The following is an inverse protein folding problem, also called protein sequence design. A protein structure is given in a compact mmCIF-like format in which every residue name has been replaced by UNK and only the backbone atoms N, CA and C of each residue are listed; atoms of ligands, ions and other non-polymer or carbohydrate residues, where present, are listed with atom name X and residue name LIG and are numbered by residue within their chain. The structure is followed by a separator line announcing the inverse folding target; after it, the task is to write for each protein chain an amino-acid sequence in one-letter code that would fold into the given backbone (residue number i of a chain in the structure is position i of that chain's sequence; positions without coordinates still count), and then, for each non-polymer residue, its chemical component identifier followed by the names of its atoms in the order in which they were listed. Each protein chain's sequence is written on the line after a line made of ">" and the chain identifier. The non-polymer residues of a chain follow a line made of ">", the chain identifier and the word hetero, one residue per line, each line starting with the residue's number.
data_IF_847417950306
#
_entry.id   IF_847417950306
#
_cell.length_a   1.000
_cell.length_b   1.000
_cell.length_c   1.000
_cell.angle_alpha   90.00
_cell.angle_beta   90.00
_cell.angle_gamma   90.00
#
_symmetry.space_group_name_H-M   'P 1'
#
loop_
_entity.id
_entity.type
_entity.pdbx_description
1 polymer ?
#
# COMPACT_ATOMS: atom_id res chain seq x y z
N UNK A 1 -8.99 -35.18 47.05
CA UNK A 1 -9.83 -36.59 46.85
C UNK A 1 -10.46 -35.75 45.38
N UNK A 2 -11.84 -35.56 46.11
CA UNK A 2 -12.86 -35.47 44.77
C UNK A 2 -12.14 -34.25 43.79
N UNK A 3 -11.70 -32.65 43.92
CA UNK A 3 -11.20 -31.86 43.05
C UNK A 3 -9.93 -32.30 42.77
N UNK A 4 -8.97 -33.15 43.10
CA UNK A 4 -7.84 -33.55 42.68
C UNK A 4 -8.25 -34.44 41.30
N UNK A 5 -9.18 -35.53 41.62
CA UNK A 5 -9.62 -36.29 40.14
C UNK A 5 -10.10 -35.46 39.14
N UNK A 6 -11.05 -34.18 39.79
CA UNK A 6 -11.31 -33.25 38.40
C UNK A 6 -10.56 -32.33 38.05
N UNK A 7 -9.36 -32.10 38.76
CA UNK A 7 -8.50 -31.52 38.18
C UNK A 7 -6.86 -32.01 37.02
N UNK A 8 -7.49 -33.16 37.45
CA UNK A 8 -6.69 -34.67 36.61
C UNK A 8 -7.20 -34.97 35.22
N UNK A 9 -8.32 -34.72 35.57
CA UNK A 9 -9.19 -34.70 34.08
C UNK A 9 -9.31 -33.71 33.65
N UNK A 10 -9.19 -32.61 33.90
CA UNK A 10 -9.36 -31.35 33.12
C UNK A 10 -7.58 -31.09 32.54
N UNK A 11 -6.72 -31.54 33.48
CA UNK A 11 -5.41 -31.62 32.38
C UNK A 11 -4.76 -32.74 31.13
N UNK A 12 -6.15 -33.74 31.33
CA UNK A 12 -5.98 -34.19 30.17
C UNK A 12 -6.50 -33.68 29.19
N UNK A 13 -7.58 -32.96 29.08
CA UNK A 13 -8.56 -32.01 28.24
C UNK A 13 -7.57 -31.30 27.66
N UNK A 14 -6.86 -30.55 28.42
CA UNK A 14 -5.90 -29.39 28.24
C UNK A 14 -4.50 -29.58 26.83
N UNK A 15 -4.36 -31.05 27.55
CA UNK A 15 -3.48 -31.43 27.13
C UNK A 15 -3.75 -32.02 25.61
N UNK A 16 -4.81 -32.45 25.52
CA UNK A 16 -5.12 -33.12 23.95
C UNK A 16 -5.31 -32.04 23.16
N UNK A 17 -5.97 -30.77 23.79
CA UNK A 17 -6.45 -29.75 22.90
C UNK A 17 -4.99 -28.89 22.58
N UNK A 18 -3.75 -28.82 23.35
CA UNK A 18 -2.68 -28.31 22.61
C UNK A 18 -2.20 -29.37 21.82
N UNK A 19 -2.26 -30.36 21.97
CA UNK A 19 -1.49 -31.54 21.14
C UNK A 19 -2.03 -31.44 19.50
N UNK A 20 -3.72 -31.02 19.58
CA UNK A 20 -4.71 -30.92 18.44
C UNK A 20 -4.34 -29.41 17.68
N UNK A 21 -4.21 -28.09 18.72
CA UNK A 21 -3.77 -26.77 18.40
C UNK A 21 -2.18 -26.90 17.70
N UNK A 22 -0.98 -27.82 18.09
CA UNK A 22 0.06 -27.43 17.87
C UNK A 22 0.45 -29.13 16.07
N UNK A 23 -0.52 -29.22 15.88
CA UNK A 23 -1.08 -30.21 15.02
C UNK A 23 -1.61 -29.52 13.97
N UNK A 24 -2.23 -28.77 14.12
CA UNK A 24 -3.31 -27.60 13.02
C UNK A 24 -2.12 -26.59 12.63
N UNK A 25 -1.26 -26.06 13.50
CA UNK A 25 0.14 -25.42 12.87
C UNK A 25 0.47 -25.97 11.97
N UNK A 26 1.30 -26.99 12.68
CA UNK A 26 2.06 -27.95 11.61
C UNK A 26 1.49 -28.22 10.46
N UNK A 27 0.03 -28.37 10.30
CA UNK A 27 -0.34 -28.72 8.67
C UNK A 27 -0.70 -27.46 8.42
N UNK A 28 -1.07 -26.27 8.91
CA UNK A 28 -0.62 -25.12 8.51
C UNK A 28 0.47 -24.58 7.68
N UNK A 29 1.06 -24.77 8.57
CA UNK A 29 2.98 -25.17 7.89
C UNK A 29 3.29 -25.41 7.23
N UNK A 30 3.12 -26.79 6.51
CA UNK A 30 3.39 -27.23 5.54
C UNK A 30 2.67 -26.90 4.43
N UNK A 31 1.63 -26.51 4.70
CA UNK A 31 0.66 -26.11 3.55
C UNK A 31 1.06 -24.67 3.14
N UNK A 32 1.71 -24.09 3.65
CA UNK A 32 2.37 -22.55 3.40
C UNK A 32 3.82 -23.10 2.29
N UNK A 33 4.63 -23.89 2.90
CA UNK A 33 5.80 -24.47 2.56
C UNK A 33 5.64 -25.17 1.29
N UNK A 34 4.46 -25.67 1.09
CA UNK A 34 3.86 -26.13 -0.46
C UNK A 34 3.63 -25.55 -1.41
N UNK A 35 2.56 -24.26 -0.89
CA UNK A 35 2.22 -23.03 -1.76
C UNK A 35 3.13 -22.49 -2.14
N UNK A 36 4.35 -22.02 -1.53
CA UNK A 36 5.90 -21.24 -1.39
C UNK A 36 7.02 -21.93 -2.92
N UNK A 37 6.78 -23.37 -2.72
CA UNK A 37 7.72 -24.10 -3.69
C UNK A 37 6.85 -23.78 -5.28
N UNK A 38 5.49 -24.07 -5.03
CA UNK A 38 4.73 -23.87 -6.17
C UNK A 38 4.77 -22.26 -6.86
N UNK A 39 5.52 -21.08 -5.75
CA UNK A 39 5.17 -20.24 -6.45
C UNK A 39 6.92 -20.15 -6.98
N UNK A 40 7.63 -20.37 -6.37
CA UNK A 40 9.29 -20.29 -6.95
C UNK A 40 9.29 -21.09 -8.07
N UNK A 41 8.67 -22.29 -8.23
CA UNK A 41 8.80 -22.95 -9.32
C UNK A 41 7.78 -22.28 -10.63
N UNK A 42 6.73 -21.56 -10.57
CA UNK A 42 6.57 -20.72 -11.18
C UNK A 42 7.10 -19.48 -11.69
N UNK A 43 8.14 -18.90 -10.60
CA UNK A 43 8.56 -17.86 -10.95
C UNK A 43 9.65 -18.56 -12.22
N UNK A 44 10.45 -19.71 -11.88
CA UNK A 44 11.05 -20.17 -12.86
C UNK A 44 11.13 -20.33 -14.00
N UNK A 45 9.54 -21.06 -13.84
CA UNK A 45 8.86 -21.18 -15.43
C UNK A 45 8.84 -19.40 -16.37
N UNK A 46 8.56 -18.87 -15.79
CA UNK A 46 8.39 -17.07 -16.39
C UNK A 46 9.59 -16.82 -16.45
N UNK A 47 10.75 -16.65 -15.80
CA UNK A 47 11.98 -16.55 -16.23
C UNK A 47 12.74 -17.24 -17.48
N UNK A 48 12.97 -19.16 -17.75
CA UNK A 48 12.84 -19.34 -18.35
C UNK A 48 11.90 -19.17 -20.02
N UNK A 49 11.00 -18.78 -20.29
CA UNK A 49 9.82 -18.00 -20.68
C UNK A 49 10.42 -16.62 -21.58
N UNK A 50 10.83 -15.71 -20.36
CA UNK A 50 11.35 -14.75 -20.66
C UNK A 50 12.94 -14.79 -21.66
N UNK A 51 13.61 -15.54 -21.10
CA UNK A 51 14.94 -15.74 -21.91
C UNK A 51 14.93 -15.83 -23.38
N UNK A 52 13.89 -17.35 -23.40
CA UNK A 52 13.09 -17.99 -25.17
C UNK A 52 12.72 -16.39 -25.56
N UNK A 53 11.85 -15.90 -25.10
CA UNK A 53 11.31 -14.80 -25.91
C UNK A 53 12.21 -13.78 -25.94
N UNK A 54 13.43 -13.57 -25.63
CA UNK A 54 14.98 -12.73 -26.04
C UNK A 54 15.66 -13.22 -26.83
N UNK A 55 15.99 -14.45 -26.93
CA UNK A 55 16.34 -15.44 -27.85
C UNK A 55 15.97 -15.37 -28.95
N UNK A 56 14.08 -15.56 -29.28
CA UNK A 56 13.65 -15.63 -30.67
C UNK A 56 13.48 -13.89 -30.84
N UNK A 57 13.29 -12.63 -29.64
CA UNK A 57 13.91 -11.23 -30.86
C UNK A 57 15.19 -10.97 -31.14
N UNK A 58 16.13 -11.15 -30.66
CA UNK A 58 17.82 -11.87 -31.65
C UNK A 58 18.12 -12.65 -32.37
N UNK A 59 17.11 -13.02 -32.95
CA UNK A 59 17.01 -14.52 -34.05
C UNK A 59 15.88 -13.59 -35.20
N UNK A 60 15.04 -12.82 -34.64
CA UNK A 60 13.99 -12.30 -35.58
C UNK A 60 14.71 -11.16 -36.41
N UNK A 61 15.72 -9.89 -35.01
CA UNK A 61 16.58 -8.97 -35.84
C UNK A 61 18.06 -9.49 -36.58
N UNK A 62 18.53 -10.90 -36.48
CA UNK A 62 19.55 -11.09 -37.24
C UNK A 62 19.06 -11.62 -38.27
N UNK A 63 17.71 -11.75 -38.56
CA UNK A 63 17.39 -12.40 -40.42
C UNK A 63 16.44 -10.76 -40.75
N UNK A 64 15.98 -9.70 -39.90
CA UNK A 64 16.36 -8.45 -40.56
C UNK A 64 17.32 -7.93 -41.34
N UNK A 65 18.47 -8.03 -40.40
CA UNK A 65 19.78 -7.32 -41.08
C UNK A 65 20.15 -8.53 -42.30
N UNK A 66 19.84 -9.51 -42.44
CA UNK A 66 20.67 -10.23 -42.89
C UNK A 66 19.75 -10.17 -44.60
N UNK A 67 18.11 -10.17 -43.98
CA UNK A 67 17.15 -9.62 -45.35
C UNK A 67 17.43 -8.04 -46.07
N UNK A 68 17.72 -6.88 -45.50
CA UNK A 68 18.25 -5.34 -45.74
C UNK A 68 19.47 -5.43 -46.09
N UNK A 69 20.75 -6.85 -45.93
CA UNK A 69 22.14 -6.56 -46.98
C UNK A 69 21.60 -7.49 -47.82
N UNK A 70 20.75 -8.50 -48.09
CA UNK A 70 19.96 -8.83 -49.70
C UNK A 70 20.11 -7.80 -49.98
N UNK A 71 18.85 -7.28 -49.75
CA UNK A 71 18.35 -6.21 -50.59
C UNK A 71 19.37 -4.86 -50.84
N UNK A 72 20.43 -4.82 -50.27
CA UNK A 72 20.95 -3.41 -50.70
C UNK A 72 21.98 -4.16 -52.06
N UNK A 73 22.34 -5.70 -51.49
CA UNK A 73 23.53 -6.75 -52.81
C UNK A 73 22.33 -6.50 -54.03
N UNK A 74 21.14 -6.86 -53.79
CA UNK A 74 20.18 -7.42 -55.29
C UNK A 74 20.03 -5.19 -55.81
N UNK A 75 19.87 -4.44 -54.91
CA UNK A 75 19.66 -2.63 -55.49
C UNK A 75 21.46 -2.70 -56.40
N UNK A 76 22.14 -3.30 -55.75
CA UNK A 76 23.47 -3.06 -56.43
C UNK A 76 24.14 -3.81 -57.97
N UNK A 77 23.08 -4.98 -57.87
CA UNK A 77 23.60 -5.48 -58.95
C UNK A 77 21.90 -5.42 -60.00
N UNK A 78 20.52 -4.77 -59.97
CA UNK A 78 19.80 -3.71 -60.45
C UNK A 78 20.61 -2.69 -61.33
N UNK A 79 21.14 -1.84 -60.86
CA UNK A 79 21.74 -0.53 -60.89
C UNK A 79 22.55 -0.64 -62.30
N UNK A 80 22.15 -1.77 -62.99
CA UNK A 80 22.88 -1.72 -64.42
C UNK A 80 22.01 -2.25 -65.67
N UNK A 81 20.39 -2.28 -65.29
CA UNK A 81 19.59 -2.89 -66.13
C UNK A 81 18.52 -1.03 -66.28
N UNK A 82 17.86 -1.33 -67.59
CA UNK A 82 17.36 -0.05 -68.31
C UNK A 82 16.02 0.19 -67.08
N UNK A 83 15.54 1.35 -66.98
CA UNK A 83 14.64 2.43 -66.47
C UNK A 83 13.15 1.28 -66.38
N UNK A 84 12.89 0.75 -67.64
CA UNK A 84 11.41 -0.26 -67.34
C UNK A 84 11.51 -1.36 -66.66
N UNK A 85 12.46 -1.98 -66.34
CA UNK A 85 12.47 -2.89 -65.31
C UNK A 85 12.55 -2.50 -64.00
N UNK A 86 14.00 -1.36 -63.76
CA UNK A 86 13.75 -0.89 -62.73
C UNK A 86 11.85 -0.63 -61.72
N UNK A 87 11.17 -0.22 -62.53
CA UNK A 87 9.86 0.12 -62.32
C UNK A 87 9.35 -1.20 -61.69
N UNK A 88 9.21 -1.97 -62.66
CA UNK A 88 8.77 -3.10 -62.15
C UNK A 88 9.35 -3.72 -60.76
N UNK A 89 10.89 -4.07 -60.73
CA UNK A 89 11.58 -3.98 -59.40
C UNK A 89 11.03 -3.69 -58.34
N UNK A 90 10.77 -1.85 -58.24
CA UNK A 90 10.18 -1.41 -57.23
C UNK A 90 9.01 -1.85 -56.63
N UNK A 91 7.68 -2.01 -57.51
CA UNK A 91 6.53 -2.71 -57.23
C UNK A 91 6.94 -4.07 -56.19
N UNK A 92 7.49 -4.83 -56.83
CA UNK A 92 7.65 -6.10 -56.44
C UNK A 92 8.39 -5.90 -54.87
N UNK A 93 9.38 -4.63 -54.88
CA UNK A 93 10.06 -4.67 -53.74
C UNK A 93 9.12 -4.17 -52.55
N UNK A 94 8.50 -3.49 -53.24
CA UNK A 94 7.39 -2.21 -52.29
C UNK A 94 5.82 -3.52 -51.75
N UNK A 95 5.44 -4.51 -52.39
CA UNK A 95 4.82 -5.74 -52.20
C UNK A 95 5.23 -6.85 -50.89
N UNK A 96 6.33 -7.05 -51.38
CA UNK A 96 7.64 -7.70 -50.75
C UNK A 96 7.92 -7.33 -48.64
N UNK A 97 7.48 -5.66 -48.83
CA UNK A 97 7.90 -4.96 -47.49
C UNK A 97 6.63 -4.67 -46.92
N UNK A 98 5.38 -4.54 -47.40
CA UNK A 98 4.09 -5.06 -47.42
C UNK A 98 3.31 -6.13 -46.84
N UNK A 99 4.16 -7.12 -47.31
CA UNK A 99 4.24 -8.66 -46.96
C UNK A 99 4.55 -9.05 -46.08
N UNK A 100 5.78 -8.65 -45.46
CA UNK A 100 7.01 -9.07 -44.46
C UNK A 100 6.05 -8.31 -43.14
N UNK A 101 5.73 -7.00 -43.63
CA UNK A 101 5.32 -6.02 -42.35
C UNK A 101 3.46 -6.91 -42.06
N UNK A 102 3.02 -7.19 -42.62
CA UNK A 102 1.54 -8.01 -42.33
C UNK A 102 2.19 -9.36 -41.55
N UNK A 103 3.14 -9.92 -42.10
CA UNK A 103 3.48 -11.00 -41.18
C UNK A 103 3.99 -10.64 -39.89
N UNK A 104 4.99 -9.69 -39.31
CA UNK A 104 4.92 -9.12 -38.68
C UNK A 104 4.26 -8.78 -37.53
N UNK A 105 3.55 -7.83 -37.71
CA UNK A 105 2.24 -7.81 -36.96
C UNK A 105 1.06 -8.95 -36.84
N UNK A 106 0.80 -10.38 -37.27
CA UNK A 106 0.47 -11.14 -37.24
C UNK A 106 1.10 -11.80 -36.06
N UNK A 107 2.34 -12.05 -36.10
CA UNK A 107 3.45 -12.56 -35.24
C UNK A 107 3.20 -11.84 -33.78
N UNK A 108 3.11 -10.23 -33.81
CA UNK A 108 2.97 -9.44 -33.10
C UNK A 108 1.81 -9.80 -31.78
N UNK A 109 0.44 -9.88 -32.69
CA UNK A 109 -1.09 -10.37 -32.32
C UNK A 109 -0.76 -11.49 -31.76
N UNK A 110 -0.15 -12.86 -32.45
CA UNK A 110 0.04 -13.72 -31.49
C UNK A 110 0.57 -13.80 -30.58
N UNK A 111 1.65 -13.25 -30.19
CA UNK A 111 2.72 -13.42 -29.01
C UNK A 111 1.80 -12.37 -27.75
N UNK A 112 1.09 -11.27 -28.44
CA UNK A 112 0.28 -10.89 -27.64
C UNK A 112 -0.75 -11.16 -26.57
N UNK A 113 -1.59 -12.32 -27.46
CA UNK A 113 -2.48 -13.36 -27.13
C UNK A 113 -1.99 -14.30 -26.72
N UNK A 114 -0.22 -14.68 -26.63
CA UNK A 114 0.05 -15.83 -26.08
C UNK A 114 -0.07 -15.38 -24.69
N UNK A 115 0.92 -13.77 -24.10
CA UNK A 115 1.07 -13.46 -23.02
C UNK A 115 -0.05 -13.24 -22.22
N UNK A 116 -0.78 -12.43 -22.91
CA UNK A 116 -2.91 -12.98 -22.36
C UNK A 116 -3.06 -14.40 -21.55
N UNK A 117 -2.97 -15.30 -22.78
CA UNK A 117 -3.59 -16.51 -21.77
C UNK A 117 -2.45 -16.46 -21.00
N UNK A 118 -1.32 -16.61 -20.88
CA UNK A 118 -0.37 -17.21 -19.77
C UNK A 118 -0.70 -16.20 -18.84
N UNK A 119 -1.49 -15.08 -18.79
CA UNK A 119 -1.44 -14.10 -17.87
C UNK A 119 -2.70 -15.16 -17.12
N UNK A 120 -3.45 -15.14 -17.62
CA UNK A 120 -4.99 -15.45 -17.59
C UNK A 120 -4.79 -16.61 -16.85
N UNK A 121 -4.18 -17.88 -17.37
CA UNK A 121 -3.75 -18.75 -16.77
C UNK A 121 -3.31 -18.68 -14.87
N UNK A 122 -2.50 -18.13 -14.81
CA UNK A 122 -1.59 -17.54 -13.62
C UNK A 122 -2.63 -16.85 -12.62
N UNK A 123 -3.50 -16.22 -13.25
CA UNK A 123 -5.16 -15.50 -12.40
C UNK A 123 -5.94 -16.36 -11.88
N UNK A 124 -5.76 -17.37 -12.59
CA UNK A 124 -6.86 -18.48 -12.73
C UNK A 124 -6.22 -19.47 -11.67
N UNK A 125 -5.24 -19.91 -11.79
CA UNK A 125 -4.01 -20.71 -10.43
C UNK A 125 -4.07 -20.06 -9.16
N UNK A 126 -4.54 -18.54 -9.10
CA UNK A 126 -3.88 -17.84 -7.82
C UNK A 126 -5.34 -17.57 -7.11
N UNK A 127 -6.41 -17.88 -8.13
CA UNK A 127 -7.88 -17.62 -7.61
C UNK A 127 -8.18 -18.48 -6.52
N UNK A 128 -8.14 -19.56 -6.20
CA UNK A 128 -8.14 -20.22 -4.78
C UNK A 128 -7.46 -20.15 -3.61
N UNK A 129 -6.16 -19.52 -4.03
CA UNK A 129 -5.37 -19.30 -2.89
C UNK A 129 -5.68 -17.68 -2.10
N UNK A 130 -6.47 -17.52 -3.25
CA UNK A 130 -6.66 -16.11 -2.66
C UNK A 130 -7.99 -16.36 -1.72
N UNK A 131 -9.23 -16.65 -2.49
CA UNK A 131 -10.25 -17.16 -1.64
C UNK A 131 -10.26 -18.00 -0.65
N UNK A 132 -8.89 -18.64 -0.61
CA UNK A 132 -8.77 -19.13 0.86
C UNK A 132 -8.00 -18.16 1.87
N UNK A 133 -7.47 -17.19 1.76
CA UNK A 133 -6.93 -16.15 2.77
C UNK A 133 -8.18 -15.37 2.74
N UNK A 134 -9.12 -15.02 1.78
CA UNK A 134 -10.47 -14.16 1.96
C UNK A 134 -11.03 -14.78 3.55
N UNK A 135 -11.51 -16.03 3.31
CA UNK A 135 -12.37 -17.04 4.09
C UNK A 135 -11.46 -17.20 5.38
N UNK A 136 -10.18 -16.76 5.62
CA UNK A 136 -8.98 -17.04 7.21
C UNK A 136 -9.12 -15.77 7.75
N UNK A 137 -9.13 -14.52 6.84
CA UNK A 137 -9.12 -13.48 7.32
C UNK A 137 -10.41 -12.73 7.97
N UNK A 138 -11.65 -13.67 6.73
CA UNK A 138 -13.27 -13.33 7.42
C UNK A 138 -13.35 -14.27 8.93
N UNK A 139 -12.55 -15.10 8.91
CA UNK A 139 -12.70 -15.96 10.31
C UNK A 139 -11.87 -15.26 11.32
N UNK A 140 -10.48 -14.63 11.35
CA UNK A 140 -10.12 -14.01 12.04
C UNK A 140 -10.61 -12.68 12.50
N UNK A 141 -11.69 -12.00 11.82
CA UNK A 141 -12.31 -11.10 12.07
C UNK A 141 -13.50 -11.52 12.83
N UNK A 142 -14.02 -12.75 12.62
CA UNK A 142 -15.29 -13.07 12.93
C UNK A 142 -14.44 -13.54 14.50
N UNK A 143 -13.42 -14.27 14.93
CA UNK A 143 -12.87 -14.50 16.42
C UNK A 143 -12.89 -12.59 17.35
N UNK A 144 -12.52 -11.84 16.31
CA UNK A 144 -12.27 -10.46 17.32
C UNK A 144 -13.25 -10.14 17.48
N UNK A 145 -14.50 -9.98 16.83
CA UNK A 145 -15.69 -10.00 17.05
C UNK A 145 -16.73 -10.44 18.20
N UNK A 146 -16.35 -11.88 18.51
CA UNK A 146 -16.31 -12.65 19.60
C UNK A 146 -15.53 -12.30 20.93
N UNK A 147 -14.24 -11.91 20.89
CA UNK A 147 -13.55 -11.58 21.66
C UNK A 147 -13.99 -10.03 22.19
N UNK A 148 -14.42 -9.01 21.59
CA UNK A 148 -15.36 -8.18 21.72
C UNK A 148 -16.20 -8.21 22.40
N UNK A 149 -17.42 -9.20 21.64
CA UNK A 149 -18.39 -9.71 22.73
C UNK A 149 -17.99 -9.76 23.90
N UNK A 150 -17.30 -10.84 24.34
CA UNK A 150 -16.77 -11.42 25.64
C UNK A 150 -16.01 -10.20 26.30
N UNK A 151 -15.44 -9.09 26.21
CA UNK A 151 -15.22 -8.36 26.56
C UNK A 151 -16.07 -7.11 27.29
N UNK A 152 -16.83 -6.92 26.38
CA UNK A 152 -18.56 -6.04 26.70
C UNK A 152 -19.34 -6.92 27.90
N UNK A 153 -19.25 -8.86 28.28
CA UNK A 153 -19.80 -9.40 28.94
C UNK A 153 -19.52 -9.04 30.03
N UNK A 154 -17.62 -9.10 30.07
CA UNK A 154 -16.55 -9.06 31.27
C UNK A 154 -17.25 -7.72 31.64
N UNK A 155 -17.21 -6.55 31.24
CA UNK A 155 -17.15 -5.24 31.81
C UNK A 155 -18.66 -5.16 32.34
N UNK A 156 -19.81 -5.70 31.58
CA UNK A 156 -20.95 -5.77 32.51
C UNK A 156 -21.14 -6.30 33.96
N UNK A 157 -20.48 -7.55 33.92
CA UNK A 157 -20.59 -8.34 34.74
C UNK A 157 -19.38 -7.04 36.27
N UNK A 158 -18.60 -6.52 35.58
CA UNK A 158 -17.99 -5.76 36.57
C UNK A 158 -18.63 -4.29 37.52
N UNK A 159 -19.64 -4.11 36.25
CA UNK A 159 -20.22 -2.86 36.41
C UNK A 159 -21.73 -3.32 37.54
N UNK A 160 -21.91 -4.19 37.12
CA UNK A 160 -22.90 -5.00 38.02
C UNK A 160 -22.46 -5.37 39.37
N UNK A 161 -20.85 -5.79 39.64
CA UNK A 161 -20.18 -5.98 40.99
C UNK A 161 -20.01 -4.46 41.82
N UNK A 162 -19.83 -3.97 41.21
CA UNK A 162 -19.47 -2.16 41.50
C UNK A 162 -20.94 -1.81 42.14
N UNK A 163 -21.79 -2.34 41.64
CA UNK A 163 -23.32 -1.79 41.96
C UNK A 163 -23.31 -1.93 43.30
N UNK A 164 -23.16 -3.49 42.88
CA UNK A 164 -23.62 -4.71 44.74
C UNK A 164 -22.80 -4.03 45.70
N UNK A 165 -21.36 -3.89 45.31
CA UNK A 165 -20.21 -2.96 46.28
C UNK A 165 -21.16 -2.05 46.72
N UNK A 166 -21.19 -0.94 46.03
CA UNK A 166 -22.09 0.47 46.31
C UNK A 166 -23.19 0.64 46.82
N UNK A 167 -24.05 -0.18 46.97
CA UNK A 167 -25.04 -0.40 47.77
C UNK A 167 -25.03 -0.94 49.39
N UNK A 168 -23.92 -2.57 49.29
CA UNK A 168 -23.53 -2.31 50.79
C UNK A 168 -22.76 -1.87 51.42
N UNK A 169 -21.92 -1.11 50.77
CA UNK A 169 -21.54 0.03 51.53
C UNK A 169 -22.42 1.24 52.34
N UNK A 170 -23.43 1.31 52.07
CA UNK A 170 -24.53 2.16 52.03
C UNK A 170 -24.77 1.81 52.79
N UNK A 171 -25.30 0.96 53.50
CA UNK A 171 -26.44 -0.01 54.20
C UNK A 171 -25.55 -0.51 55.62
N UNK A 172 -23.78 -0.09 55.47
CA UNK A 172 -23.28 -1.06 56.23
C UNK A 172 -22.57 0.56 57.34
N UNK A 173 -23.40 0.89 58.77
CA UNK A 173 -22.94 1.55 59.26
C UNK A 173 -21.47 1.51 60.38
N UNK A 174 -20.44 0.51 59.96
CA UNK A 174 -19.67 0.02 60.64
C UNK A 174 -18.21 -0.44 60.41
N UNK A 175 -17.53 -0.29 60.04
CA UNK A 175 -15.68 -0.65 59.37
C UNK A 175 -15.64 -2.20 59.29
N UNK A 176 -15.98 -3.18 60.34
CA UNK A 176 -16.04 -4.26 60.15
C UNK A 176 -16.92 -5.14 58.66
N UNK A 177 -18.00 -4.36 58.95
CA UNK A 177 -18.95 -5.03 57.54
C UNK A 177 -18.68 -4.88 56.26
N UNK A 178 -18.18 -3.65 56.18
CA UNK A 178 -17.57 -2.94 55.13
C UNK A 178 -16.11 -3.93 54.68
N UNK A 179 -15.31 -4.48 55.03
CA UNK A 179 -14.44 -5.15 55.15
C UNK A 179 -14.50 -6.37 54.42
N UNK A 180 -15.48 -7.07 55.44
CA UNK A 180 -15.90 -8.33 54.99
C UNK A 180 -16.96 -8.20 53.18
N UNK A 181 -17.53 -7.03 53.11
CA UNK A 181 -17.75 -7.18 51.82
C UNK A 181 -17.05 -6.83 50.65
N UNK A 182 -16.39 -5.97 51.11
CA UNK A 182 -14.97 -5.47 49.80
C UNK A 182 -14.43 -7.07 49.63
N UNK A 183 -13.97 -7.89 50.92
CA UNK A 183 -13.37 -9.32 50.85
C UNK A 183 -14.42 -10.12 49.85
N UNK A 184 -15.67 -9.97 49.86
CA UNK A 184 -16.12 -11.17 49.06
C UNK A 184 -16.73 -10.48 47.71
N UNK A 185 -16.55 -9.29 47.34
CA UNK A 185 -16.37 -8.73 46.12
C UNK A 185 -14.97 -8.86 45.55
N UNK A 186 -14.11 -8.97 46.20
CA UNK A 186 -12.85 -8.97 45.30
C UNK A 186 -12.65 -10.25 45.00
N UNK A 187 -13.23 -11.11 45.79
CA UNK A 187 -13.30 -13.09 45.80
C UNK A 187 -14.18 -13.26 44.19
N UNK A 188 -15.27 -12.46 44.31
CA UNK A 188 -16.23 -12.54 42.83
C UNK A 188 -15.33 -12.06 41.90
N UNK A 189 -14.37 -10.88 42.00
CA UNK A 189 -14.45 -10.44 40.70
C UNK A 189 -12.74 -11.24 40.26
N UNK A 190 -11.87 -11.77 41.76
CA UNK A 190 -11.13 -12.15 41.12
C UNK A 190 -11.67 -13.76 40.33
N UNK A 191 -12.74 -14.49 40.72
CA UNK A 191 -13.51 -15.42 39.66
C UNK A 191 -13.65 -15.07 38.48
N UNK A 192 -14.53 -14.04 38.47
CA UNK A 192 -14.53 -13.63 37.27
C UNK A 192 -13.48 -13.40 36.19
N UNK A 193 -12.53 -13.17 36.78
CA UNK A 193 -11.39 -13.01 36.09
C UNK A 193 -10.57 -14.07 35.97
N UNK A 194 -10.47 -15.03 36.38
CA UNK A 194 -9.99 -16.56 35.91
C UNK A 194 -10.77 -17.07 35.46
N UNK A 195 -12.33 -16.94 35.27
CA UNK A 195 -12.70 -17.06 34.03
C UNK A 195 -13.05 -16.75 32.78
N UNK A 196 -12.26 -15.42 32.73
CA UNK A 196 -12.22 -14.72 31.19
C UNK A 196 -10.98 -14.95 30.60
N UNK A 197 -9.82 -15.19 31.46
CA UNK A 197 -8.19 -14.85 31.10
C UNK A 197 -8.12 -16.09 30.03
N UNK A 198 -7.70 -16.24 28.78
CA UNK A 198 -7.33 -17.11 28.29
C UNK A 198 -5.75 -18.10 28.85
N UNK A 199 -5.82 -19.08 29.39
CA UNK A 199 -4.94 -19.57 30.07
C UNK A 199 -3.35 -19.47 29.81
N UNK A 200 -3.25 -19.35 28.16
CA UNK A 200 -2.28 -19.37 27.48
C UNK A 200 -1.67 -17.90 26.79
N UNK A 201 -1.36 -16.50 27.77
CA UNK A 201 -1.18 -15.60 27.42
C UNK A 201 0.51 -15.52 27.84
N UNK A 202 1.74 -15.79 26.98
CA UNK A 202 3.06 -15.66 27.59
C UNK A 202 3.50 -14.74 28.32
N UNK A 203 4.10 -14.38 29.25
CA UNK A 203 4.46 -13.10 29.94
C UNK A 203 4.82 -12.28 29.32
N UNK A 204 4.52 -10.98 29.06
CA UNK A 204 5.25 -9.66 28.26
C UNK A 204 6.77 -9.34 28.93
N UNK A 205 7.56 -9.45 27.51
CA UNK A 205 8.71 -9.37 27.66
C UNK A 205 9.28 -7.94 28.64
N UNK A 206 10.09 -7.21 29.24
CA UNK A 206 10.00 -6.01 30.32
C UNK A 206 11.05 -5.37 28.96
N UNK A 207 10.21 -4.04 28.84
CA UNK A 207 10.13 -3.10 27.80
C UNK A 207 11.72 -2.16 28.48
N UNK A 208 12.63 -1.96 28.29
CA UNK A 208 13.21 -0.77 28.32
C UNK A 208 13.18 0.51 28.37
N UNK A 209 13.01 1.43 29.04
CA UNK A 209 13.29 2.88 29.12
C UNK A 209 12.47 3.62 28.39
N UNK A 210 11.68 4.35 28.38
CA UNK A 210 10.99 5.63 28.60
C UNK A 210 11.52 6.83 27.33
N UNK A 211 10.86 6.72 25.98
CA UNK A 211 11.07 8.11 25.54
C UNK A 211 9.71 8.82 25.76
N UNK A 212 9.80 9.94 25.76
CA UNK A 212 9.02 11.16 26.26
C UNK A 212 8.01 10.97 25.22
N UNK A 213 6.54 10.94 25.34
CA UNK A 213 5.77 11.44 24.87
C UNK A 213 5.65 12.65 24.15
N UNK A 214 5.16 13.06 23.29
CA UNK A 214 4.98 14.42 22.99
C UNK A 214 3.55 14.91 23.34
N UNK A 215 3.93 16.24 23.50
CA UNK A 215 2.23 16.56 24.45
C UNK A 215 1.36 16.26 23.56
N UNK A 216 0.37 16.21 23.91
CA UNK A 216 -1.11 16.12 23.31
C UNK A 216 -1.72 17.40 23.42
N UNK A 217 -1.17 18.13 22.07
CA UNK A 217 -1.79 19.67 22.23
C UNK A 217 -3.52 19.22 21.89
N UNK A 218 -4.35 20.10 22.69
CA UNK A 218 -5.90 20.13 22.43
C UNK A 218 -6.03 20.48 21.14
N UNK A 219 -6.76 19.91 20.22
CA UNK A 219 -7.63 21.27 19.35
C UNK A 219 -7.44 22.01 19.57
N UNK A 220 -7.77 23.64 19.15
CA UNK A 220 -8.55 24.42 19.67
C UNK A 220 -9.89 24.47 18.78
N UNK A 221 -10.58 24.82 20.45
CA UNK A 221 -11.91 24.88 20.16
C UNK A 221 -13.09 26.24 19.30
N UNK A 222 -12.44 26.70 18.46
CA UNK A 222 -12.45 27.44 17.37
C UNK A 222 -12.82 26.97 16.00
N UNK A 223 -12.32 26.09 15.59
CA UNK A 223 -12.78 25.57 14.33
C UNK A 223 -14.00 25.48 13.45
N UNK A 224 -14.57 26.66 12.74
CA UNK A 224 -15.82 26.96 12.03
C UNK A 224 -15.55 25.20 11.47
N UNK A 225 -17.19 24.61 12.08
CA UNK A 225 -17.78 23.37 11.75
C UNK A 225 -17.84 24.00 10.48
N UNK A 226 -17.61 22.80 9.72
CA UNK A 226 -17.96 22.59 8.25
C UNK A 226 -17.28 22.92 6.96
N UNK A 227 -16.06 23.89 7.29
CA UNK A 227 -15.09 23.95 6.27
C UNK A 227 -13.92 23.64 6.11
N UNK A 228 -13.46 22.24 5.42
CA UNK A 228 -12.54 21.57 5.42
C UNK A 228 -11.76 21.92 3.63
N UNK A 229 -10.63 22.30 4.20
CA UNK A 229 -9.56 22.76 2.57
C UNK A 229 -9.31 20.96 2.13
N UNK A 230 -9.35 21.43 0.65
CA UNK A 230 -9.02 20.84 0.27
C UNK A 230 -7.46 20.46 -0.62
N UNK A 231 -6.27 19.59 -0.02
CA UNK A 231 -4.93 19.72 -0.23
C UNK A 231 -4.62 20.29 -1.53
N UNK A 232 -5.53 19.12 -2.20
CA UNK A 232 -5.37 18.83 -3.90
C UNK A 232 -5.58 20.65 -4.49
N UNK A 233 -6.74 21.50 -3.60
CA UNK A 233 -6.79 23.02 -4.25
C UNK A 233 -5.86 23.54 -4.06
N UNK A 234 -5.58 23.60 -2.53
CA UNK A 234 -4.17 24.63 -2.43
C UNK A 234 -2.85 23.76 -2.86
N UNK A 235 -2.56 22.86 -3.72
CA UNK A 235 -1.44 22.32 -4.58
C UNK A 235 -1.54 23.15 -5.73
N UNK A 236 -2.73 23.34 -6.13
CA UNK A 236 -3.35 23.87 -7.46
C UNK A 236 -3.21 25.28 -7.88
N UNK A 237 -3.50 25.75 -6.57
CA UNK A 237 -3.65 27.66 -6.61
C UNK A 237 -2.46 27.92 -6.21
N UNK A 238 -1.28 28.59 -7.26
CA UNK A 238 -0.10 29.38 -7.12
C UNK A 238 0.29 30.00 -5.77
N UNK A 239 -0.60 31.36 -5.52
CA UNK A 239 -0.38 31.56 -4.09
C UNK A 239 -1.16 30.63 -2.63
N UNK A 240 -1.55 30.30 -2.60
CA UNK A 240 -1.98 29.00 -1.75
C UNK A 240 -0.61 28.16 -1.81
N UNK A 241 -0.24 27.27 -2.48
CA UNK A 241 1.28 25.96 -2.59
C UNK A 241 2.07 27.21 -2.51
N UNK A 242 2.34 28.64 -2.69
CA UNK A 242 3.36 29.42 -1.80
C UNK A 242 3.48 29.59 -0.01
N UNK A 243 1.90 29.92 0.49
CA UNK A 243 1.75 29.96 1.51
C UNK A 243 1.91 29.00 2.37
N UNK A 244 1.49 27.28 1.75
CA UNK A 244 2.43 26.19 2.01
C UNK A 244 3.19 26.00 2.38
N UNK A 245 4.60 26.13 1.31
CA UNK A 245 5.59 26.43 1.09
C UNK A 245 6.39 27.19 2.18
N UNK A 246 6.29 28.62 2.33
CA UNK A 246 6.88 29.02 3.62
C UNK A 246 6.50 28.47 4.50
N UNK A 247 4.96 28.37 5.17
CA UNK A 247 4.72 27.41 6.21
C UNK A 247 5.89 26.33 6.32
N UNK A 248 5.97 25.50 5.34
CA UNK A 248 6.23 23.90 5.60
C UNK A 248 8.14 24.69 6.28
N UNK A 249 8.44 25.17 5.53
CA UNK A 249 9.74 26.00 5.49
C UNK A 249 10.50 26.67 6.88
N UNK A 250 8.96 27.04 7.54
CA UNK A 250 8.87 27.70 8.94
C UNK A 250 9.19 26.78 10.07
N UNK A 251 8.59 25.40 9.45
CA UNK A 251 8.35 24.36 10.28
C UNK A 251 9.83 22.89 9.70
N UNK A 252 10.51 23.30 9.34
CA UNK A 252 11.43 22.98 8.45
C UNK A 252 11.38 21.20 8.21
N UNK A 253 9.91 21.15 7.18
CA UNK A 253 9.43 20.52 6.74
C UNK A 253 9.39 20.25 5.18
N UNK A 254 9.86 21.42 4.41
CA UNK A 254 9.43 21.85 3.20
C UNK A 254 9.90 20.57 2.61
N UNK A 255 11.16 19.82 2.81
CA UNK A 255 11.67 18.79 1.73
C UNK A 255 10.13 17.73 1.39
N UNK A 256 9.74 17.40 1.82
CA UNK A 256 8.70 16.74 1.54
C UNK A 256 7.46 16.98 0.68
N UNK A 257 7.21 18.12 0.40
CA UNK A 257 6.35 19.40 -0.47
C UNK A 257 7.50 19.43 -1.99
N UNK A 258 8.93 19.59 -1.45
CA UNK A 258 9.58 19.92 -3.00
C UNK A 258 9.87 18.95 -3.56
N UNK A 259 9.99 17.83 -2.91
CA UNK A 259 10.16 16.38 -3.43
C UNK A 259 8.85 15.79 -4.44
N UNK A 260 7.31 16.40 -3.56
CA UNK A 260 6.09 16.18 -4.37
C UNK A 260 6.11 17.00 -5.43
N UNK A 261 6.55 17.69 -5.51
CA UNK A 261 6.54 19.32 -6.41
C UNK A 261 7.70 18.32 -7.64
N UNK A 262 8.94 18.19 -7.39
CA UNK A 262 9.74 17.94 -7.91
C UNK A 262 8.89 16.51 -8.97
N UNK A 263 8.82 15.63 -8.25
CA UNK A 263 8.14 14.21 -9.07
C UNK A 263 7.01 14.70 -10.18
N UNK A 264 6.43 15.50 -9.70
CA UNK A 264 5.11 15.64 -10.69
C UNK A 264 5.99 16.43 -11.77
N UNK A 265 6.76 17.27 -11.40
CA UNK A 265 7.61 17.53 -12.93
C UNK A 265 8.64 16.79 -13.64
N UNK A 266 8.97 16.14 -12.50
CA UNK A 266 10.06 14.74 -13.47
C UNK A 266 9.09 13.82 -14.57
N UNK A 267 7.98 13.65 -13.61
CA UNK A 267 6.96 13.02 -14.93
C UNK A 267 6.08 14.01 -16.31
N UNK A 268 5.91 15.24 -16.08
CA UNK A 268 5.70 16.15 -17.25
C UNK A 268 6.89 16.08 -17.81
N UNK A 269 8.62 16.63 -17.54
CA UNK A 269 9.38 15.91 -18.47
C UNK A 269 9.71 14.98 -19.02
N UNK A 270 9.51 13.73 -18.40
CA UNK A 270 9.31 12.68 -18.97
C UNK A 270 8.66 12.17 -20.16
N UNK A 271 7.60 12.94 -20.17
CA UNK A 271 6.46 12.97 -20.90
C UNK A 271 7.11 13.47 -22.57
N UNK A 272 7.70 14.54 -22.14
CA UNK A 272 8.06 15.55 -23.47
C UNK A 272 8.80 14.68 -24.24
N UNK A 273 7.97 14.34 -25.66
CA UNK A 273 8.52 14.43 -27.01
C UNK A 273 9.86 14.65 -27.44
N UNK A 274 10.25 15.63 -27.20
CA UNK A 274 11.90 15.80 -27.36
C UNK A 274 12.91 15.46 -26.82
N UNK A 275 12.61 14.61 -25.44
CA UNK A 275 13.29 14.73 -24.40
C UNK A 275 14.72 13.22 -24.67
N UNK A 276 16.29 13.99 -24.03
CA UNK A 276 17.15 12.58 -24.48
C UNK A 276 16.68 11.56 -23.20
N UNK A 277 17.13 10.90 -23.21
CA UNK A 277 17.38 9.30 -22.43
C UNK A 277 18.70 9.80 -21.08
N UNK A 278 19.17 11.18 -21.83
CA UNK A 278 20.39 11.43 -20.88
C UNK A 278 20.03 12.47 -20.24
N UNK A 279 19.36 13.27 -20.39
CA UNK A 279 18.29 14.51 -19.68
C UNK A 279 17.44 13.89 -18.41
N UNK A 280 16.92 12.55 -18.74
CA UNK A 280 16.34 11.93 -18.07
C UNK A 280 16.55 11.43 -17.23
N UNK A 281 17.81 10.32 -16.98
CA UNK A 281 18.66 9.70 -16.33
C UNK A 281 19.15 11.19 -15.28
N UNK A 282 19.50 11.92 -15.71
CA UNK A 282 20.38 13.32 -14.94
C UNK A 282 19.57 13.80 -14.11
N UNK A 283 17.91 13.96 -14.48
CA UNK A 283 17.14 14.07 -13.44
C UNK A 283 16.62 13.36 -12.41
N UNK A 284 16.63 11.92 -12.92
CA UNK A 284 16.62 11.10 -11.81
C UNK A 284 17.44 10.83 -10.83
N UNK A 285 18.62 10.63 -11.57
CA UNK A 285 20.05 10.75 -10.36
C UNK A 285 20.04 11.98 -9.77
N UNK A 286 19.76 13.15 -10.12
CA UNK A 286 19.50 14.61 -9.09
C UNK A 286 18.41 13.97 -7.91
N UNK A 287 17.38 13.69 -8.38
CA UNK A 287 16.37 13.66 -7.27
C UNK A 287 16.82 12.46 -6.36
N UNK A 288 17.31 11.40 -6.63
CA UNK A 288 17.87 9.98 -5.69
C UNK A 288 18.78 10.88 -4.87
N UNK A 289 19.37 11.77 -5.73
CA UNK A 289 21.06 12.49 -4.55
C UNK A 289 20.36 13.14 -3.32
N UNK A 290 19.35 14.39 -3.77
CA UNK A 290 18.81 15.25 -3.18
C UNK A 290 17.75 14.66 -2.28
N UNK A 291 16.64 14.00 -2.59
CA UNK A 291 16.10 13.70 -1.85
C UNK A 291 15.89 12.56 -1.39
N UNK A 292 16.45 10.68 -1.54
CA UNK A 292 16.44 9.92 -1.37
C UNK A 292 17.49 9.41 -0.43
N UNK A 293 18.55 10.01 -1.15
CA UNK A 293 20.27 9.57 -0.33
C UNK A 293 20.42 10.17 0.99
N UNK A 294 20.28 8.85 1.79
CA UNK A 294 20.81 8.58 3.15
C UNK A 294 21.61 9.99 3.51
N UNK A 295 21.45 11.26 4.24
CA UNK A 295 22.25 11.99 4.71
C UNK A 295 22.57 13.21 3.87
N UNK A 296 21.25 12.99 2.89
CA UNK A 296 21.11 14.68 2.07
C UNK A 296 20.70 15.45 3.12
N UNK A 297 20.87 17.11 2.84
CA UNK A 297 19.99 17.52 3.81
C UNK A 297 18.70 17.75 3.39
N UNK A 298 18.74 17.57 2.51
CA UNK A 298 16.99 17.59 1.79
C UNK A 298 16.13 16.04 1.80
N UNK A 299 16.75 15.15 2.56
CA UNK A 299 16.03 13.42 2.75
C UNK A 299 14.66 13.53 3.40
N UNK A 300 13.64 13.08 2.40
CA UNK A 300 12.19 12.48 2.86
C UNK A 300 12.22 11.59 3.47
N UNK A 301 11.13 11.75 4.24
CA UNK A 301 11.07 10.57 5.46
C UNK A 301 9.88 9.27 4.62
N UNK A 302 10.84 8.77 3.59
CA UNK A 302 10.17 7.63 3.13
C UNK A 302 10.67 6.34 4.06
N UNK A 303 11.37 6.45 4.29
CA UNK A 303 12.12 5.14 5.16
C UNK A 303 12.58 4.28 4.15
N UNK A 304 13.91 3.37 4.84
CA UNK A 304 15.06 3.25 4.45
C UNK A 304 14.81 1.83 3.07
N UNK A 305 13.76 1.06 3.52
CA UNK A 305 13.48 -0.32 2.80
C UNK A 305 12.82 0.01 1.85
N UNK A 306 12.25 1.58 1.50
CA UNK A 306 11.66 2.03 0.58
C UNK A 306 12.08 2.69 -0.48
N UNK A 307 13.29 3.48 -0.35
CA UNK A 307 14.27 3.88 -0.78
C UNK A 307 15.10 2.82 -1.15
N UNK A 308 15.51 1.79 -0.91
CA UNK A 308 16.39 0.57 -1.59
C UNK A 308 15.54 0.17 -2.30
N UNK A 309 14.44 0.10 -2.47
CA UNK A 309 13.60 -0.54 -3.54
C UNK A 309 13.56 0.08 -4.72
N UNK A 310 13.85 1.66 -4.60
CA UNK A 310 13.79 2.22 -5.92
C UNK A 310 15.12 2.37 -6.38
N UNK A 311 16.40 2.15 -5.66
CA UNK A 311 17.52 1.67 -5.99
C UNK A 311 17.89 0.50 -6.66
N UNK A 312 17.66 -0.66 -5.65
CA UNK A 312 17.68 -1.65 -6.66
C UNK A 312 16.73 -1.94 -7.76
N UNK A 313 15.28 -1.06 -7.99
CA UNK A 313 15.44 -1.41 -9.21
C UNK A 313 16.49 -0.76 -10.63
N UNK A 314 16.46 0.01 -9.59
CA UNK A 314 17.50 1.26 -10.93
C UNK A 314 18.81 0.02 -11.54
N UNK A 315 19.03 -0.11 -10.39
CA UNK A 315 20.15 -1.37 -10.69
C UNK A 315 20.08 -2.75 -11.15
N UNK A 316 18.64 -3.35 -10.90
CA UNK A 316 18.13 -4.43 -11.66
C UNK A 316 17.88 -4.08 -13.04
N UNK A 317 17.37 -2.63 -13.78
CA UNK A 317 16.68 -2.73 -14.98
C UNK A 317 17.67 -2.25 -15.58
N UNK A 318 18.60 -1.71 -14.97
CA UNK A 318 19.41 -0.75 -15.85
C UNK A 318 19.13 1.00 -16.33
N UNK A 319 17.55 0.57 -16.23
CA UNK A 319 16.97 2.08 -16.99
C UNK A 319 16.03 3.00 -15.63
N UNK A 320 15.80 3.67 -15.96
CA UNK A 320 15.19 4.92 -14.90
C UNK A 320 13.84 5.14 -15.07
N UNK A 321 13.05 5.03 -15.03
CA UNK A 321 11.33 4.29 -15.08
C UNK A 321 10.47 6.26 -15.24
N UNK A 322 10.15 6.49 -15.31
CA UNK A 322 8.17 7.26 -15.06
C UNK A 322 7.96 7.33 -14.03
N UNK A 323 7.28 5.99 -13.26
CA UNK A 323 6.54 5.72 -12.16
C UNK A 323 7.65 5.10 -10.88
N UNK A 324 9.53 5.66 -11.06
CA UNK A 324 10.34 4.75 -10.04
C UNK A 324 9.41 5.28 -8.99
N UNK A 325 9.57 6.82 -9.11
CA UNK A 325 8.99 7.76 -7.34
C UNK A 325 7.85 7.63 -7.21
N UNK A 326 6.88 6.43 -7.62
CA UNK A 326 5.46 6.88 -7.54
C UNK A 326 5.31 6.05 -5.92
N UNK A 327 6.12 5.29 -5.44
CA UNK A 327 5.83 4.87 -3.74
C UNK A 327 5.98 5.81 -2.93
N UNK A 328 7.50 6.64 -3.17
CA UNK A 328 8.27 7.68 -2.33
C UNK A 328 7.21 9.00 -2.20
N UNK A 329 6.27 9.07 -3.63
CA UNK A 329 5.55 10.50 -3.64
C UNK A 329 4.42 9.72 -2.70
N UNK A 330 3.99 8.76 -2.82
CA UNK A 330 3.15 8.91 -1.55
C UNK A 330 2.93 9.42 -0.65
N UNK A 331 3.98 8.11 0.07
CA UNK A 331 4.37 8.78 1.37
C UNK A 331 5.11 9.83 1.37
N UNK A 332 5.46 10.62 1.00
CA UNK A 332 5.71 12.29 1.04
C UNK A 332 4.11 13.19 0.98
N UNK A 333 3.27 12.64 0.06
CA UNK A 333 2.02 13.06 0.16
C UNK A 333 1.44 12.93 1.50
N UNK A 334 1.45 11.98 1.81
CA UNK A 334 0.65 10.93 2.91
C UNK A 334 1.10 11.21 4.42
N UNK A 335 2.49 12.10 4.26
CA UNK A 335 3.16 13.33 5.50
C UNK A 335 2.88 14.69 5.46
N UNK A 336 2.65 15.09 4.21
CA UNK A 336 2.09 16.32 3.74
C UNK A 336 0.38 16.85 4.46
N UNK A 337 -0.20 15.64 3.96
CA UNK A 337 -1.66 15.54 4.13
C UNK A 337 -1.63 15.39 5.54
N UNK A 338 -1.47 14.54 6.16
CA UNK A 338 -2.03 13.59 7.78
C UNK A 338 -1.26 14.41 8.62
N UNK A 339 0.16 15.11 8.11
CA UNK A 339 1.05 16.08 9.72
C UNK A 339 0.71 17.59 8.93
N UNK A 340 1.48 17.58 7.42
CA UNK A 340 2.05 19.16 7.54
C UNK A 340 0.40 19.80 7.49
N UNK A 341 -0.62 19.69 6.80
CA UNK A 341 -1.44 20.24 6.18
C UNK A 341 -2.49 20.52 7.50
N UNK A 342 -3.05 19.74 8.20
CA UNK A 342 -3.34 20.07 8.94
C UNK A 342 -3.40 20.97 10.43
N UNK A 343 -1.69 21.85 10.37
CA UNK A 343 -1.39 22.78 11.08
C UNK A 343 -1.52 23.48 10.09
N UNK A 344 -0.95 23.67 8.88
CA UNK A 344 -0.89 24.73 7.49
C UNK A 344 -2.38 25.15 7.84
N UNK A 345 -3.66 24.51 8.03
CA UNK A 345 -5.11 24.92 7.85
C UNK A 345 -5.39 25.64 9.05
N UNK A 346 -4.66 25.52 10.06
CA UNK A 346 -5.09 26.43 11.51
C UNK A 346 -4.59 27.74 11.69
N UNK A 347 -3.28 27.40 10.63
CA UNK A 347 -2.41 29.10 10.83
C UNK A 347 -3.45 30.32 10.27
N UNK A 348 -2.37 31.47 10.83
CA UNK A 348 -3.81 32.74 10.29
C UNK A 348 -3.23 33.30 9.08
N UNK A 349 -2.44 32.82 8.39
CA UNK A 349 -2.27 32.92 6.92
C UNK A 349 -2.97 32.36 6.10
N UNK A 350 -3.33 31.35 6.22
CA UNK A 350 -4.14 30.00 5.94
C UNK A 350 -5.49 30.67 6.16
N UNK A 351 -5.88 30.49 6.86
CA UNK A 351 -7.33 30.73 7.19
C UNK A 351 -7.68 32.22 6.77
N UNK A 352 -6.87 33.19 6.73
CA UNK A 352 -6.67 34.68 5.98
C UNK A 352 -7.25 34.09 4.16
N UNK A 353 -6.46 33.40 3.82
CA UNK A 353 -6.86 32.89 2.09
C UNK A 353 -7.94 32.44 2.35
N UNK A 354 -8.35 31.92 2.62
CA UNK A 354 -9.72 30.67 2.80
C UNK A 354 -10.61 32.14 2.84
N UNK A 355 -10.88 33.00 3.93
CA UNK A 355 -11.67 33.86 3.98
C UNK A 355 -11.66 34.93 2.50
N UNK A 356 -10.42 34.93 1.83
CA UNK A 356 -10.70 35.58 0.42
C UNK A 356 -11.42 34.99 -0.81
N UNK A 357 -11.02 33.65 -0.42
CA UNK A 357 -11.30 32.17 -1.93
C UNK A 357 -12.27 31.83 -1.49
N UNK A 358 -13.30 31.20 -2.13
CA UNK A 358 -14.49 30.21 -1.84
C UNK A 358 -13.73 29.09 -2.86
N UNK A 359 -13.30 29.30 -3.54
CA UNK A 359 -12.98 28.30 -4.68
C UNK A 359 -11.46 27.30 -3.64
N UNK A 360 -11.46 26.99 -2.69
CA UNK A 360 -10.24 26.52 -1.93
C UNK A 360 -10.81 25.49 -0.75
N UNK A 361 -12.22 25.95 -0.74
CA UNK A 361 -13.40 24.69 -0.18
C UNK A 361 -13.83 23.52 -0.19
N UNK A 362 -13.46 22.79 0.04
CA UNK A 362 -14.63 21.27 -0.28
C UNK A 362 -16.13 21.00 0.05
N UNK A 363 -16.73 21.28 -0.50
CA UNK A 363 -18.28 20.93 0.32
C UNK A 363 -18.22 20.34 1.41
N UNK A 364 -18.52 20.23 2.42
CA UNK A 364 -18.23 19.07 3.38
C UNK A 364 -19.61 18.06 2.88
N UNK A 365 -18.84 16.69 2.78
CA UNK A 365 -19.54 15.72 2.73
C UNK A 365 -20.75 15.18 3.31
N UNK A 366 -20.99 15.77 4.54
CA UNK A 366 -21.74 15.75 5.98
C UNK A 366 -23.14 16.53 5.51
N UNK A 367 -22.67 17.40 4.20
CA UNK A 367 -23.69 18.07 3.71
C UNK A 367 -24.39 17.93 3.11
N UNK A 368 -24.18 17.46 2.34
CA UNK A 368 -24.04 16.27 1.01
C UNK A 368 -25.44 15.58 1.18
N UNK A 369 -25.51 14.52 2.03
CA UNK A 369 -26.30 13.56 2.33
C UNK A 369 -27.74 13.76 2.55
N UNK A 370 -27.97 15.60 2.66
CA UNK A 370 -29.21 15.77 3.33
C UNK A 370 -30.23 16.62 1.93
N UNK A 371 -29.70 16.19 0.77
CA UNK A 371 -30.26 17.48 -0.08
C UNK A 371 -30.93 16.80 -1.31
N UNK A 372 -31.77 15.70 -1.58
CA UNK A 372 -32.39 15.09 -2.69
C UNK A 372 -33.52 14.72 -2.54
N UNK A 373 -34.29 15.28 -1.65
CA UNK A 373 -36.15 15.48 -2.15
C UNK A 373 -36.49 16.64 -2.17
N UNK A 374 -37.49 17.01 -2.92
CA UNK A 374 -38.06 18.12 -2.93
C UNK A 374 -37.16 18.56 -4.43
N UNK A 375 -37.57 19.01 -5.64
CA UNK A 375 -38.61 19.77 -6.00
C UNK A 375 -39.15 19.06 -6.96
N UNK A 376 -40.70 18.61 -7.36
CA UNK A 376 -41.17 18.12 -8.65
C UNK A 376 -42.75 19.01 -8.58
N UNK A 377 -43.02 20.07 -8.35
CA UNK A 377 -44.24 20.49 -8.42
C UNK A 377 -44.31 21.95 -8.67
N UNK A 378 -43.77 22.06 -9.80
CA UNK A 378 -44.68 22.92 -10.69
C UNK A 378 -44.76 23.06 -12.39
#
# INVERSE_FOLDING_TARGET
>A
ASKEAEARKRGGVLDAQLSEANQSVEDKAAALAAAQREFDEAQASLAAVTVEHERQQRTIAQLGRESEARGKAARAATATLTNDEARAGALEQDWHKASLKREQSQQDEEVHAHKVAVAQSVVDALRPAVAAAERLNEQELAELDRAKKQAEEAEAVLAQARAEVGAAVKDTHGAAATRSAVETATRVAARALLDIVPQDAPPPAADPAGAPKPPDTPRPAGSRQGMQLSMEAVLKAPDALQLLLDFARKDFSEENLEFWLEVTKYRERWDAADRREEERRKDAEWMIGEFLQQGSPRQVCVGDVRVKAVLDGVEASGAYTRDMFDIPEEIAYGTLKLVIFPRFEVTPEALKLFEERDNLVEPDPACQQGGRKREAYT
#
